data_IF_544342917571
#
_entry.id   IF_544342917571
#
_cell.length_a   1.000
_cell.length_b   1.000
_cell.length_c   1.000
_cell.angle_alpha   90.00
_cell.angle_beta   90.00
_cell.angle_gamma   90.00
#
_symmetry.space_group_name_H-M   'P 1'
#
loop_
_entity.id
_entity.type
_entity.pdbx_description
1 polymer ?
#
# COMPACT_ATOMS: atom_id res chain seq x y z
N UNK A 1 -6.66 13.62 12.46
CA UNK A 1 -7.30 13.68 13.14
C UNK A 1 -8.06 12.21 12.92
N UNK A 2 -8.72 12.43 14.05
CA UNK A 2 -9.23 10.70 14.40
C UNK A 2 -11.09 10.58 13.61
N UNK A 3 -10.99 9.05 13.38
CA UNK A 3 -12.06 8.80 13.11
C UNK A 3 -12.64 8.75 13.91
N UNK A 4 -14.26 9.55 13.89
CA UNK A 4 -15.44 8.82 14.92
C UNK A 4 -16.74 7.85 14.41
N UNK A 5 -16.96 7.04 15.26
CA UNK A 5 -18.35 6.08 14.64
C UNK A 5 -19.72 6.80 14.02
N UNK A 6 -19.71 8.02 14.89
CA UNK A 6 -20.83 8.87 14.33
C UNK A 6 -20.48 9.54 12.81
N UNK A 7 -19.62 9.32 12.24
CA UNK A 7 -19.11 10.21 11.28
C UNK A 7 -19.03 9.14 10.16
N UNK A 8 -18.88 7.63 10.42
CA UNK A 8 -18.59 6.97 9.86
C UNK A 8 -19.40 5.44 9.39
N UNK A 9 -19.77 5.02 7.78
CA UNK A 9 -20.33 4.43 7.65
C UNK A 9 -20.18 3.15 6.91
N UNK A 10 -20.40 2.06 6.78
CA UNK A 10 -20.19 1.00 6.23
C UNK A 10 -20.70 1.33 4.29
N UNK A 11 -19.47 1.27 3.67
CA UNK A 11 -19.35 1.36 2.16
C UNK A 11 -18.87 3.21 1.96
N UNK A 12 -18.59 3.35 2.78
CA UNK A 12 -18.19 5.00 2.75
C UNK A 12 -16.35 4.66 2.44
N UNK A 13 -15.56 5.48 1.43
CA UNK A 13 -14.25 5.27 0.57
C UNK A 13 -13.53 6.41 1.35
N UNK A 14 -12.31 6.05 1.25
CA UNK A 14 -11.22 6.84 1.34
C UNK A 14 -10.04 6.59 0.35
N UNK A 15 -9.61 7.46 -0.42
CA UNK A 15 -8.96 7.36 -2.05
C UNK A 15 -7.63 7.63 -1.47
N UNK A 16 -6.28 7.77 -2.13
CA UNK A 16 -5.16 8.53 -1.98
C UNK A 16 -4.09 8.06 -2.51
N UNK A 17 -3.70 9.11 -3.52
CA UNK A 17 -2.69 8.70 -4.29
C UNK A 17 -1.01 8.53 -3.79
N UNK A 18 -0.30 7.59 -4.08
CA UNK A 18 0.56 6.72 -3.07
C UNK A 18 1.70 7.76 -3.51
N UNK A 19 1.82 7.52 -4.91
CA UNK A 19 2.95 7.87 -5.69
C UNK A 19 2.97 7.83 -7.25
N UNK A 20 3.18 9.11 -7.76
CA UNK A 20 3.07 9.06 -9.52
C UNK A 20 4.35 9.41 -9.95
N UNK A 21 4.59 8.06 -11.03
CA UNK A 21 5.96 7.99 -11.47
C UNK A 21 6.73 7.54 -10.53
N UNK A 22 6.66 6.14 -10.30
CA UNK A 22 7.89 5.42 -9.16
C UNK A 22 8.94 5.53 -9.74
N UNK A 23 9.92 6.28 -8.76
CA UNK A 23 11.31 6.18 -9.16
C UNK A 23 11.98 5.11 -9.36
N UNK A 24 13.18 4.37 -9.99
CA UNK A 24 14.11 3.74 -9.64
C UNK A 24 15.00 3.81 -8.18
N UNK A 25 15.11 5.17 -8.16
CA UNK A 25 15.68 5.80 -6.90
C UNK A 25 14.69 5.40 -5.73
N UNK A 26 13.55 5.53 -5.53
CA UNK A 26 13.14 5.18 -4.52
C UNK A 26 12.91 3.51 -4.28
N UNK A 27 13.36 2.84 -5.34
CA UNK A 27 13.14 1.76 -5.00
C UNK A 27 14.11 1.24 -4.33
N UNK A 28 15.79 1.65 -4.69
CA UNK A 28 17.13 1.59 -3.91
C UNK A 28 16.82 2.38 -2.70
N UNK A 29 16.12 3.42 -2.37
CA UNK A 29 16.23 3.97 -1.06
C UNK A 29 15.62 2.85 -0.07
N UNK A 30 14.84 2.49 -0.38
CA UNK A 30 13.89 1.54 0.05
C UNK A 30 14.57 0.29 0.25
N UNK A 31 15.83 -0.43 -1.09
CA UNK A 31 16.19 -1.51 -0.38
C UNK A 31 17.74 -1.30 0.61
N UNK A 32 18.09 0.17 0.67
CA UNK A 32 18.77 0.59 1.59
C UNK A 32 18.23 0.61 3.11
N UNK A 33 17.19 1.31 3.40
CA UNK A 33 16.33 1.56 4.26
C UNK A 33 15.72 0.23 4.95
N UNK A 34 15.74 -0.80 4.15
CA UNK A 34 14.72 -2.41 4.86
C UNK A 34 15.76 -3.25 4.48
N UNK A 35 17.14 -2.95 4.31
CA UNK A 35 18.25 -4.38 4.00
C UNK A 35 17.60 -5.53 3.17
N UNK A 36 16.49 -5.33 2.18
CA UNK A 36 16.27 -5.65 1.13
C UNK A 36 17.12 -6.22 0.16
N UNK A 37 18.23 -6.43 -0.18
CA UNK A 37 18.88 -6.35 -0.91
C UNK A 37 18.90 -7.44 -2.46
N UNK A 38 17.31 -8.16 -2.73
CA UNK A 38 17.37 -9.00 -3.39
C UNK A 38 17.55 -8.41 -4.70
N UNK A 39 18.44 -8.72 -5.96
CA UNK A 39 18.63 -8.30 -7.12
C UNK A 39 17.68 -7.89 -8.35
N UNK A 40 16.68 -8.75 -7.86
CA UNK A 40 15.55 -8.38 -8.93
C UNK A 40 14.76 -7.02 -8.72
N UNK A 41 15.34 -6.28 -7.52
CA UNK A 41 14.71 -4.85 -7.67
C UNK A 41 16.24 -3.68 -8.01
N UNK A 42 17.45 -4.27 -8.22
CA UNK A 42 18.28 -3.08 -8.15
C UNK A 42 19.11 -3.50 -9.15
N UNK A 43 19.41 -4.83 -9.87
CA UNK A 43 20.08 -5.64 -10.87
C UNK A 43 19.31 -5.74 -12.04
N UNK A 44 19.68 -4.86 -13.22
CA UNK A 44 18.61 -4.95 -14.36
C UNK A 44 19.02 -6.01 -14.75
N UNK A 45 20.66 -6.23 -14.95
CA UNK A 45 21.16 -7.16 -15.80
C UNK A 45 20.70 -8.41 -15.49
N UNK A 46 20.69 -8.92 -14.12
CA UNK A 46 20.30 -10.29 -13.39
C UNK A 46 18.60 -10.27 -13.64
N UNK A 47 18.12 -9.44 -13.47
CA UNK A 47 16.45 -9.40 -13.65
C UNK A 47 15.68 -9.51 -14.95
N UNK A 48 16.57 -9.20 -15.96
CA UNK A 48 16.28 -9.04 -17.23
C UNK A 48 16.59 -10.68 -18.03
N UNK A 49 18.09 -10.58 -17.66
CA UNK A 49 18.64 -11.82 -18.76
C UNK A 49 18.59 -13.01 -18.28
N UNK A 50 18.45 -13.15 -16.66
CA UNK A 50 18.85 -14.17 -15.64
C UNK A 50 17.42 -14.47 -14.60
N UNK A 51 16.88 -13.94 -14.57
CA UNK A 51 15.08 -14.02 -14.04
C UNK A 51 14.03 -13.73 -14.71
N UNK A 52 14.25 -13.41 -16.39
CA UNK A 52 12.94 -12.98 -17.17
C UNK A 52 12.36 -12.14 -17.00
N UNK A 53 12.56 -10.69 -16.26
CA UNK A 53 11.05 -10.02 -16.19
C UNK A 53 11.87 -8.88 -17.07
N UNK A 54 10.79 -7.67 -17.40
CA UNK A 54 11.48 -6.75 -18.52
C UNK A 54 12.16 -5.45 -18.17
N UNK A 55 12.14 -5.67 -16.34
CA UNK A 55 12.82 -4.84 -15.72
C UNK A 55 13.17 -5.06 -14.18
N UNK A 56 13.77 -4.37 -13.33
CA UNK A 56 13.74 -4.59 -12.00
C UNK A 56 12.60 -4.02 -11.54
N UNK A 57 11.78 -4.06 -10.23
CA UNK A 57 10.80 -4.10 -9.74
C UNK A 57 10.45 -3.36 -8.23
N UNK A 58 9.61 -2.98 -7.61
CA UNK A 58 9.63 -2.59 -6.48
C UNK A 58 9.30 -3.68 -5.45
N UNK A 59 9.87 -3.44 -4.45
CA UNK A 59 9.47 -4.12 -3.65
C UNK A 59 8.07 -4.66 -2.94
N UNK A 60 7.09 -5.30 -2.66
CA UNK A 60 6.16 -5.80 -2.58
C UNK A 60 5.86 -4.35 -0.76
N UNK A 61 6.79 -4.73 -0.14
CA UNK A 61 6.68 -4.44 1.23
C UNK A 61 7.01 -2.81 0.94
N UNK A 62 7.58 -2.66 0.48
CA UNK A 62 7.30 -0.86 -0.35
C UNK A 62 5.94 -0.44 -0.68
N UNK A 63 5.36 -0.92 -1.19
CA UNK A 63 3.93 -0.75 -1.85
C UNK A 63 2.80 -1.15 -0.37
N UNK A 64 3.44 -2.08 0.57
CA UNK A 64 2.48 -2.43 1.42
C UNK A 64 2.93 -0.83 2.20
N UNK A 65 3.83 -0.37 2.90
CA UNK A 65 4.38 0.51 3.45
C UNK A 65 3.44 1.76 3.05
N UNK A 66 3.75 2.25 1.78
CA UNK A 66 2.91 3.35 1.42
C UNK A 66 1.53 3.50 1.42
N UNK A 67 1.01 2.28 1.28
CA UNK A 67 -0.65 1.84 1.14
C UNK A 67 -0.62 1.85 3.03
N UNK A 68 -0.23 1.34 3.87
CA UNK A 68 0.26 1.79 5.43
C UNK A 68 0.36 2.99 6.14
N UNK A 69 1.05 3.84 5.45
CA UNK A 69 0.92 5.48 5.19
C UNK A 69 -0.71 6.27 5.28
N UNK A 70 -1.25 5.98 3.73
CA UNK A 70 -2.26 6.56 3.61
C UNK A 70 -3.22 6.10 4.82
N UNK A 71 -3.01 4.50 5.00
CA UNK A 71 -4.20 4.51 6.12
C UNK A 71 -3.68 4.76 7.84
N UNK A 72 -2.91 5.19 8.13
CA UNK A 72 -2.45 5.70 9.15
C UNK A 72 -2.73 7.67 9.21
N UNK A 73 -2.52 8.07 8.00
CA UNK A 73 -2.85 9.25 7.86
C UNK A 73 -4.32 9.54 8.21
N UNK A 74 -4.87 8.98 7.13
CA UNK A 74 -6.52 8.74 7.34
C UNK A 74 -7.01 8.18 8.74
N UNK A 75 -7.03 7.54 9.83
CA UNK A 75 -7.46 6.63 10.71
C UNK A 75 -6.56 7.57 12.14
N UNK A 76 -5.25 8.54 11.74
CA UNK A 76 -4.65 8.84 12.71
C UNK A 76 -3.77 8.30 13.43
N UNK A 77 -2.41 9.08 13.81
CA UNK A 77 -1.60 8.09 14.44
C UNK A 77 -1.61 7.54 15.71
N UNK A 78 -1.24 5.79 15.36
CA UNK A 78 -1.10 5.38 17.17
C UNK A 78 -2.92 4.34 16.75
N UNK A 79 -3.42 4.76 16.02
CA UNK A 79 -4.92 3.84 16.11
C UNK A 79 -5.41 3.07 15.14
N UNK A 80 -4.17 2.41 13.99
CA UNK A 80 -4.02 1.41 13.16
C UNK A 80 -3.60 0.03 14.32
N UNK A 81 -4.59 -0.61 14.51
CA UNK A 81 -4.53 -2.16 15.15
C UNK A 81 -4.06 -3.50 14.40
N UNK A 82 -4.53 -3.39 13.01
CA UNK A 82 -4.44 -4.44 12.53
C UNK A 82 -4.46 -4.39 10.69
N UNK A 83 -3.76 -4.32 10.15
CA UNK A 83 -3.14 -4.03 8.41
C UNK A 83 -2.61 -6.04 7.74
N UNK A 84 -2.65 -6.30 7.16
CA UNK A 84 -2.68 -7.58 6.13
C UNK A 84 -2.58 -7.48 4.75
N UNK A 85 -2.13 -7.66 3.64
CA UNK A 85 -2.20 -7.51 2.77
C UNK A 85 -1.83 -8.76 1.97
N UNK A 86 -2.47 -9.24 0.63
CA UNK A 86 -1.76 -10.19 -0.55
C UNK A 86 -1.33 -9.25 -1.32
N UNK A 87 0.07 -9.69 -2.28
CA UNK A 87 0.54 -9.01 -2.94
C UNK A 87 0.18 -9.91 -4.39
N UNK A 88 -0.64 -9.33 -5.47
CA UNK A 88 -1.25 -9.69 -6.47
C UNK A 88 -0.58 -9.42 -8.09
N UNK A 89 0.26 -8.50 -8.20
CA UNK A 89 0.76 -7.76 -9.18
C UNK A 89 2.52 -6.83 -8.64
N UNK A 90 3.38 -7.43 -9.45
CA UNK A 90 4.91 -6.64 -9.40
C UNK A 90 4.67 -4.99 -9.52
N UNK A 91 4.93 -4.11 -9.18
CA UNK A 91 5.07 -2.77 -9.00
C UNK A 91 6.67 -2.20 -9.74
N UNK A 92 6.42 -1.49 -11.01
CA UNK A 92 6.96 -1.34 -12.09
C UNK A 92 7.55 0.31 -11.70
N UNK A 93 8.83 0.07 -12.16
CA UNK A 93 9.15 1.82 -12.26
C UNK A 93 8.44 2.63 -13.24
N UNK A 94 7.96 3.78 -13.16
CA UNK A 94 6.97 4.70 -13.62
C UNK A 94 5.81 4.38 -13.13
N UNK A 95 4.87 3.24 -12.57
CA UNK A 95 3.91 3.01 -11.96
C UNK A 95 3.41 4.06 -11.28
N UNK A 96 2.37 4.40 -11.44
CA UNK A 96 1.44 5.60 -10.31
C UNK A 96 0.44 4.75 -9.54
N UNK A 97 0.38 5.07 -8.17
CA UNK A 97 -0.25 4.13 -7.20
C UNK A 97 -1.70 4.87 -6.46
N UNK A 98 -2.55 4.11 -6.85
CA UNK A 98 -3.80 4.68 -5.80
C UNK A 98 -4.52 3.75 -4.72
N UNK A 99 -4.41 4.32 -3.86
CA UNK A 99 -4.80 3.11 -2.58
C UNK A 99 -6.26 3.16 -2.04
N UNK A 100 -7.29 2.31 -1.92
CA UNK A 100 -8.42 3.10 -1.50
C UNK A 100 -8.80 2.29 -0.33
N UNK A 101 -9.34 2.81 0.85
CA UNK A 101 -10.03 1.97 2.11
C UNK A 101 -11.53 2.06 2.39
N UNK A 102 -12.21 1.18 2.35
CA UNK A 102 -13.50 1.25 2.20
C UNK A 102 -14.30 0.19 3.03
N UNK A 103 -14.92 0.94 4.29
CA UNK A 103 -15.45 0.85 5.27
C UNK A 103 -16.54 -0.71 5.26
N UNK A 104 -16.06 -1.25 6.15
CA UNK A 104 -16.64 -2.98 5.95
C UNK A 104 -17.76 -3.20 7.27
N UNK A 105 -16.99 -2.44 8.41
CA UNK A 105 -18.11 -2.49 9.73
C UNK A 105 -17.74 -1.63 10.53
N UNK A 106 -18.20 -0.71 11.02
CA UNK A 106 -18.42 0.28 12.35
C UNK A 106 -18.94 -0.21 13.62
N UNK A 107 -18.17 0.31 14.75
CA UNK A 107 -18.77 -0.76 16.18
C UNK A 107 -17.67 -0.86 17.17
N UNK A 108 -18.26 -0.81 18.55
CA UNK A 108 -17.33 -1.23 19.78
C UNK A 108 -16.22 -0.68 19.40
N UNK A 109 -15.86 0.39 19.00
CA UNK A 109 -14.46 1.41 18.99
C UNK A 109 -13.55 0.96 18.18
N UNK A 110 -14.03 0.20 17.17
CA UNK A 110 -13.09 0.03 16.25
C UNK A 110 -14.28 0.05 14.26
N UNK A 111 -13.40 0.27 13.61
CA UNK A 111 -13.78 0.67 12.37
C UNK A 111 -12.75 -0.78 11.22
N UNK A 112 -13.08 -1.04 10.12
CA UNK A 112 -12.75 -2.54 9.69
C UNK A 112 -12.64 -1.73 8.28
N UNK A 113 -12.04 -2.11 7.28
CA UNK A 113 -11.59 -1.47 6.31
C UNK A 113 -11.38 -3.10 5.27
N UNK A 114 -12.05 -2.86 3.77
CA UNK A 114 -11.15 -3.63 3.06
C UNK A 114 -10.02 -2.21 2.46
N UNK A 115 -8.14 -3.07 1.83
CA UNK A 115 -7.80 -2.27 1.31
C UNK A 115 -7.35 -2.62 0.02
N UNK A 116 -7.16 -2.09 -0.82
CA UNK A 116 -6.72 -1.72 -2.31
C UNK A 116 -6.13 -1.16 -2.83
N UNK A 117 -4.64 -0.90 -3.61
CA UNK A 117 -3.75 -0.51 -4.44
C UNK A 117 -4.06 -1.12 -5.93
N UNK A 118 -3.83 -0.32 -6.76
CA UNK A 118 -4.27 -0.19 -7.99
C UNK A 118 -3.25 0.79 -8.78
N UNK A 119 -2.46 0.20 -10.19
CA UNK A 119 -1.83 1.02 -10.80
C UNK A 119 -2.23 1.89 -11.96
N UNK A 120 -2.10 2.97 -12.58
CA UNK A 120 -2.50 3.51 -13.54
C UNK A 120 -3.20 2.65 -14.28
N UNK A 121 -3.35 1.90 -15.02
CA UNK A 121 -4.30 1.20 -15.69
C UNK A 121 -5.59 -0.13 -14.87
N UNK A 122 -5.39 0.67 -13.42
CA UNK A 122 -6.83 -0.33 -12.51
C UNK A 122 -6.15 -1.68 -12.52
N UNK A 123 -5.21 -1.80 -12.64
CA UNK A 123 -4.64 -3.30 -12.30
C UNK A 123 -4.31 -3.10 -10.81
N UNK A 124 -5.12 -4.34 -9.90
CA UNK A 124 -4.48 -4.12 -8.57
C UNK A 124 -3.23 -5.07 -8.21
N UNK A 125 -2.79 -4.14 -7.38
CA UNK A 125 -1.18 -4.82 -6.86
C UNK A 125 -1.56 -5.26 -5.87
N UNK A 126 -2.13 -4.74 -5.11
CA UNK A 126 -2.09 -5.29 -3.61
C UNK A 126 -3.57 -5.47 -3.15
N UNK A 127 -4.21 -6.08 -2.25
CA UNK A 127 -5.71 -5.95 -1.63
C UNK A 127 -5.15 -6.51 -0.21
N UNK A 128 -6.13 -6.36 0.60
CA UNK A 128 -6.04 -6.43 2.31
C UNK A 128 -7.32 -5.84 3.28
N UNK A 129 -6.71 -6.12 4.02
CA UNK A 129 -7.70 -5.55 5.20
C UNK A 129 -6.79 -4.46 6.01
N UNK A 130 -7.53 -3.48 7.45
CA UNK A 130 -6.96 -3.37 8.32
C UNK A 130 -8.11 -2.76 9.33
N UNK A 131 -7.80 -2.86 10.48
CA UNK A 131 -8.64 -2.21 11.41
C UNK A 131 -8.13 -1.01 12.17
N UNK A 132 -8.90 0.23 12.81
CA UNK A 132 -8.06 0.68 13.34
C UNK A 132 -9.16 1.42 14.44
N UNK A 133 -8.66 1.47 15.47
CA UNK A 133 -9.70 2.70 16.78
C UNK A 133 -10.10 3.59 16.47
N UNK A 134 -11.20 3.78 16.55
CA UNK A 134 -12.35 4.86 16.48
C UNK A 134 -12.57 5.60 17.92
N UNK A 135 -13.13 7.19 17.47
CA UNK A 135 -13.77 7.07 18.90
C UNK A 135 -15.36 7.65 18.77
N UNK A 136 -15.99 7.80 19.75
CA UNK A 136 -17.52 7.13 19.71
C UNK A 136 -18.06 8.51 19.13
#
# INVERSE_FOLDING_TARGET
MALSASKLKVGDVHTARLVEDLKRTQIVQYAGASGDYNPLHTDEIFTTKVAGYPSVFAHGMLTMGMTGKMLTDYVGDTRLTKYGVRFTSQVWPGDTLDATATVTEVGNGLVKFDVSTKNQDGIEVLSGYAEARIDA
#
